data_IF_862955432793
#
_entry.id   IF_862955432793
#
_cell.length_a   1.000
_cell.length_b   1.000
_cell.length_c   1.000
_cell.angle_alpha   90.00
_cell.angle_beta   90.00
_cell.angle_gamma   90.00
#
_symmetry.space_group_name_H-M   'P 1'
#
loop_
_entity.id
_entity.type
_entity.pdbx_description
1 polymer ?
#
# COMPACT_ATOMS: atom_id res chain seq x y z
N UNK A 1 15.13 -2.49 -23.50
CA UNK A 1 13.96 -3.22 -22.45
C UNK A 1 12.63 -2.16 -22.91
N UNK A 2 11.80 -3.08 -23.11
CA UNK A 2 10.27 -2.18 -23.37
C UNK A 2 9.80 -1.38 -22.17
N UNK A 3 8.86 -0.10 -22.17
CA UNK A 3 8.54 0.47 -21.13
C UNK A 3 7.94 -0.56 -20.24
N UNK A 4 6.97 -1.31 -20.46
CA UNK A 4 6.37 -1.94 -19.51
C UNK A 4 6.91 -2.75 -19.06
N UNK A 5 7.71 -3.52 -19.25
CA UNK A 5 9.07 -4.53 -18.37
C UNK A 5 9.40 -3.03 -16.98
N UNK A 6 9.84 -2.13 -17.68
CA UNK A 6 10.56 -1.41 -16.98
C UNK A 6 9.73 -0.93 -15.76
N UNK A 7 8.29 -0.47 -16.02
CA UNK A 7 7.48 -0.33 -15.39
C UNK A 7 7.16 -1.35 -13.67
N UNK A 8 6.50 -2.74 -14.48
CA UNK A 8 6.61 -3.74 -14.11
C UNK A 8 7.37 -4.11 -12.75
N UNK A 9 9.11 -3.80 -13.14
CA UNK A 9 10.19 -4.06 -12.35
C UNK A 9 9.47 -2.76 -11.29
N UNK A 10 9.31 -1.81 -11.60
CA UNK A 10 10.02 -0.25 -10.31
C UNK A 10 8.59 -0.56 -9.74
N UNK A 11 7.27 -1.18 -10.16
CA UNK A 11 6.06 -1.14 -9.20
C UNK A 11 6.32 -2.52 -8.12
N UNK A 12 7.18 -3.96 -8.97
CA UNK A 12 7.42 -4.95 -7.87
C UNK A 12 8.18 -4.35 -6.81
N UNK A 13 9.30 -3.65 -7.35
CA UNK A 13 10.38 -3.30 -6.56
C UNK A 13 9.57 -2.18 -5.38
N UNK A 14 8.61 -1.07 -5.51
CA UNK A 14 8.21 -0.10 -4.87
C UNK A 14 7.39 -0.42 -3.85
N UNK A 15 6.94 -1.93 -4.25
CA UNK A 15 5.75 -2.65 -3.54
C UNK A 15 6.32 -3.23 -1.99
N UNK A 16 7.74 -3.65 -2.24
CA UNK A 16 8.33 -3.39 -0.49
C UNK A 16 8.77 -2.73 0.19
N UNK A 17 9.05 -1.00 -0.46
CA UNK A 17 9.08 -0.06 0.17
C UNK A 17 7.55 0.30 0.82
N UNK A 18 6.49 0.06 0.26
CA UNK A 18 5.57 0.26 0.65
C UNK A 18 4.73 -0.58 1.75
N UNK A 19 4.92 -1.75 1.48
CA UNK A 19 4.75 -2.53 2.60
C UNK A 19 5.55 -2.15 4.12
N UNK A 20 6.89 -2.46 3.90
CA UNK A 20 7.99 -2.05 4.66
C UNK A 20 7.64 -0.30 5.89
N UNK A 21 7.02 0.35 4.93
CA UNK A 21 6.81 1.42 5.13
C UNK A 21 5.65 1.58 6.02
N UNK A 22 4.46 0.88 5.62
CA UNK A 22 2.81 1.07 6.00
C UNK A 22 3.09 0.46 7.59
N UNK A 23 3.89 -1.07 7.39
CA UNK A 23 3.81 -1.31 8.55
C UNK A 23 4.64 -1.00 9.49
N UNK A 24 5.41 -0.74 9.22
CA UNK A 24 6.48 0.15 10.94
C UNK A 24 6.00 1.25 11.14
N UNK A 25 5.17 2.22 10.08
CA UNK A 25 4.27 3.58 10.58
C UNK A 25 3.11 2.50 11.63
N UNK A 26 2.63 1.91 11.10
CA UNK A 26 1.08 1.08 11.74
C UNK A 26 1.92 0.82 13.23
N UNK A 27 2.61 -0.28 12.84
CA UNK A 27 3.21 -0.82 14.48
C UNK A 27 3.71 0.28 15.40
N UNK A 28 4.28 1.34 14.88
CA UNK A 28 5.04 2.35 15.86
C UNK A 28 4.19 3.17 16.92
N UNK A 29 3.02 3.87 15.95
CA UNK A 29 1.82 4.32 16.20
C UNK A 29 0.71 3.32 16.65
N UNK A 30 0.73 2.01 16.68
CA UNK A 30 -0.04 1.06 18.23
C UNK A 30 0.88 1.38 18.96
N UNK A 31 2.43 0.96 19.21
CA UNK A 31 3.08 0.82 20.40
C UNK A 31 3.23 2.16 20.97
N UNK A 32 3.30 3.46 20.34
CA UNK A 32 2.79 4.63 20.91
C UNK A 32 1.47 4.87 21.97
N UNK A 33 0.29 4.39 20.94
CA UNK A 33 -0.92 4.45 21.41
C UNK A 33 -1.04 3.33 23.14
N UNK A 34 -0.03 2.54 22.86
CA UNK A 34 -0.39 1.91 24.08
C UNK A 34 0.47 1.77 25.45
N UNK A 35 1.59 2.18 25.27
CA UNK A 35 2.39 3.07 26.09
C UNK A 35 2.31 4.31 26.47
N UNK A 36 1.24 4.98 25.72
CA UNK A 36 0.34 6.33 26.40
C UNK A 36 1.53 7.44 26.23
N UNK A 37 2.87 7.27 25.39
CA UNK A 37 3.54 8.13 25.18
C UNK A 37 3.70 9.08 24.26
N UNK A 38 3.91 10.35 23.82
CA UNK A 38 4.14 11.45 22.79
C UNK A 38 4.80 10.81 21.31
N UNK A 39 4.08 11.35 20.57
CA UNK A 39 4.39 11.02 18.94
C UNK A 39 5.77 11.36 19.13
N UNK A 40 6.94 10.52 18.51
CA UNK A 40 8.06 11.17 18.03
C UNK A 40 8.40 11.85 16.75
N UNK A 41 9.42 12.57 16.41
CA UNK A 41 9.18 12.85 15.34
C UNK A 41 9.61 12.02 13.54
N UNK A 42 10.63 11.30 14.15
CA UNK A 42 11.03 10.10 13.38
C UNK A 42 9.64 8.87 13.12
N UNK A 43 8.25 9.05 13.89
CA UNK A 43 7.10 8.22 13.71
C UNK A 43 6.70 9.08 12.67
N UNK A 44 6.29 10.18 13.35
CA UNK A 44 5.47 10.69 12.22
C UNK A 44 5.77 11.08 10.87
N UNK A 45 7.31 11.14 11.05
CA UNK A 45 7.78 11.15 9.51
C UNK A 45 7.68 9.85 8.60
N UNK A 46 7.82 8.59 9.45
CA UNK A 46 7.63 7.67 8.45
C UNK A 46 6.22 7.12 8.24
N UNK A 47 5.49 7.68 8.97
CA UNK A 47 4.08 7.49 8.40
C UNK A 47 3.50 8.68 6.91
N UNK A 48 4.22 9.83 7.28
CA UNK A 48 4.16 10.97 5.65
C UNK A 48 4.72 10.02 4.86
N UNK A 49 5.99 9.21 5.28
CA UNK A 49 6.85 8.90 3.72
C UNK A 49 5.73 7.60 3.32
N UNK A 50 5.40 6.92 4.57
CA UNK A 50 4.63 5.24 3.62
C UNK A 50 3.33 6.01 3.20
N UNK A 51 2.49 7.30 3.36
CA UNK A 51 1.71 7.73 2.74
C UNK A 51 1.88 7.96 1.45
N UNK A 52 3.41 8.85 1.23
CA UNK A 52 3.51 9.18 -0.15
C UNK A 52 4.22 8.29 -0.71
N UNK A 53 4.92 7.28 -0.50
CA UNK A 53 5.01 6.03 -1.59
C UNK A 53 4.17 5.26 -1.75
N UNK A 54 2.67 5.28 -1.30
CA UNK A 54 1.79 4.55 -1.21
C UNK A 54 0.99 5.41 -2.35
N UNK A 55 1.06 6.86 -2.67
CA UNK A 55 0.91 7.91 -3.59
C UNK A 55 1.95 7.61 -4.83
N UNK A 56 2.67 7.45 -4.81
CA UNK A 56 3.98 7.26 -5.78
C UNK A 56 3.80 5.89 -6.20
N UNK A 57 3.43 5.21 -5.56
CA UNK A 57 2.82 3.26 -5.99
C UNK A 57 1.66 3.40 -7.24
N UNK A 58 0.97 3.95 -6.49
CA UNK A 58 -0.43 4.43 -7.00
C UNK A 58 -0.19 4.55 -9.11
N UNK A 59 0.65 5.69 -8.77
CA UNK A 59 0.81 6.75 -10.16
C UNK A 59 1.74 5.72 -10.88
N UNK A 60 2.42 5.10 -10.49
CA UNK A 60 3.31 3.67 -11.53
C UNK A 60 2.29 2.54 -11.72
N UNK A 61 1.43 2.24 -10.89
CA UNK A 61 0.74 1.21 -10.84
C UNK A 61 -0.22 1.59 -12.04
N UNK A 62 -0.75 2.91 -11.61
CA UNK A 62 -1.78 2.95 -13.15
C UNK A 62 -0.90 3.30 -14.08
N UNK A 63 0.36 4.00 -14.43
CA UNK A 63 0.97 3.94 -15.86
C UNK A 63 1.42 2.58 -16.07
N UNK A 64 2.03 1.64 -15.53
CA UNK A 64 1.77 0.11 -15.71
C UNK A 64 0.20 -0.15 -16.86
N UNK A 65 -0.84 -0.12 -15.91
CA UNK A 65 -2.11 -0.84 -15.88
C UNK A 65 -2.24 0.11 -17.42
N UNK A 66 -2.27 1.44 -18.05
CA UNK A 66 -2.23 1.77 -19.22
C UNK A 66 -1.57 1.28 -20.36
N UNK A 67 -0.15 0.50 -19.91
CA UNK A 67 0.68 -0.12 -21.15
C UNK A 67 -0.06 -1.67 -21.30
N UNK A 68 -0.37 -1.81 -20.08
CA UNK A 68 -1.39 -3.90 -20.38
C UNK A 68 -3.10 -3.42 -20.58
N UNK A 69 -3.86 -2.81 -20.01
CA UNK A 69 -5.23 -2.81 -20.09
C UNK A 69 -5.95 -3.51 -21.45
N UNK A 70 -5.22 -3.23 -22.81
CA UNK A 70 -5.53 -3.83 -24.05
C UNK A 70 -5.26 -5.78 -23.67
N UNK A 71 -4.59 -5.58 -23.04
CA UNK A 71 -4.22 -7.25 -22.73
C UNK A 71 -5.24 -8.20 -21.95
N UNK A 72 -5.93 -7.80 -20.93
CA UNK A 72 -6.38 -7.79 -20.07
C UNK A 72 -8.24 -7.92 -20.98
N UNK A 73 -8.08 -8.99 -21.27
CA UNK A 73 -9.38 -9.73 -21.96
C UNK A 73 -9.86 -10.89 -21.19
N UNK A 74 -11.38 -10.76 -21.53
CA UNK A 74 -12.14 -12.09 -20.25
C UNK A 74 -11.65 -13.06 -20.54
N UNK A 75 -10.62 -13.69 -21.64
CA UNK A 75 -10.01 -14.79 -21.83
C UNK A 75 -8.06 -14.43 -21.41
N UNK A 76 -8.09 -13.42 -20.86
CA UNK A 76 -6.87 -13.49 -20.13
C UNK A 76 -6.73 -13.91 -18.65
N UNK A 77 -5.59 -15.26 -18.49
CA UNK A 77 -5.95 -15.74 -16.93
C UNK A 77 -5.60 -14.59 -16.31
N UNK A 78 -6.68 -15.01 -15.12
CA UNK A 78 -6.85 -14.08 -13.80
C UNK A 78 -7.57 -12.49 -14.38
N UNK A 79 -8.37 -12.73 -14.76
CA UNK A 79 -8.50 -11.57 -15.64
C UNK A 79 -9.53 -10.24 -14.81
N UNK A 80 -10.40 -11.05 -14.06
CA UNK A 80 -10.72 -10.26 -12.70
C UNK A 80 -10.17 -9.66 -11.94
N UNK A 81 -9.27 -10.88 -11.62
CA UNK A 81 -7.85 -10.33 -10.48
C UNK A 81 -7.70 -9.09 -10.54
N UNK A 82 -6.92 -9.27 -12.06
CA UNK A 82 -5.75 -7.68 -12.36
C UNK A 82 -6.56 -6.64 -13.21
N UNK A 83 -7.98 -6.76 -13.31
CA UNK A 83 -8.64 -5.97 -13.77
C UNK A 83 -9.31 -4.86 -12.63
N UNK A 84 -10.01 -5.68 -11.63
CA UNK A 84 -10.79 -5.13 -10.66
C UNK A 84 -10.42 -5.17 -8.94
N UNK A 85 -10.24 -6.84 -9.02
CA UNK A 85 -9.72 -7.05 -7.72
C UNK A 85 -8.66 -6.61 -7.08
N UNK A 86 -7.19 -6.50 -7.57
CA UNK A 86 -6.18 -6.23 -7.46
C UNK A 86 -6.23 -4.46 -6.90
N UNK A 87 -6.71 -3.95 -8.46
CA UNK A 87 -6.56 -2.27 -8.34
C UNK A 87 -8.14 -1.64 -7.29
N UNK A 88 -8.85 -2.25 -6.88
CA UNK A 88 -10.00 -1.93 -6.47
C UNK A 88 -9.52 -2.01 -4.97
N UNK A 89 -8.97 -3.27 -4.40
CA UNK A 89 -8.64 -3.46 -3.26
C UNK A 89 -6.91 -2.21 -2.70
N UNK A 90 -6.19 -2.19 -3.81
CA UNK A 90 -5.45 -1.22 -3.59
C UNK A 90 -5.73 0.13 -3.17
N UNK A 91 -6.88 0.83 -4.20
CA UNK A 91 -7.25 1.92 -3.83
C UNK A 91 -7.88 1.96 -2.55
N UNK A 92 -8.82 1.19 -2.39
CA UNK A 92 -9.29 0.88 -0.72
C UNK A 92 -8.03 1.09 0.15
N UNK A 93 -7.09 0.41 0.00
CA UNK A 93 -5.97 0.63 1.04
C UNK A 93 -5.30 2.07 1.17
N UNK A 94 -5.07 2.36 -0.61
CA UNK A 94 -4.13 3.74 -0.35
C UNK A 94 -4.85 5.10 0.68
N UNK A 95 -6.53 4.39 -0.05
CA UNK A 95 -7.80 5.93 0.70
C UNK A 95 -7.57 5.86 1.74
N UNK A 96 -7.47 4.24 2.73
CA UNK A 96 -7.01 4.20 4.32
C UNK A 96 -6.39 4.97 4.98
N UNK A 97 -4.97 4.74 4.32
CA UNK A 97 -3.62 4.90 4.73
C UNK A 97 -3.69 6.42 4.99
N UNK A 98 -4.30 7.18 3.60
CA UNK A 98 -4.22 8.85 3.75
C UNK A 98 -5.52 9.43 4.54
N UNK A 99 -6.75 8.57 4.63
CA UNK A 99 -7.56 9.25 5.92
C UNK A 99 -7.33 8.76 7.68
N UNK A 100 -6.35 7.77 7.57
CA UNK A 100 -5.57 7.53 8.65
C UNK A 100 -4.42 8.90 8.90
N UNK A 101 -3.94 9.02 8.37
CA UNK A 101 -3.06 10.20 7.87
C UNK A 101 -3.39 11.99 8.27
N UNK A 102 -4.78 11.89 7.46
CA UNK A 102 -5.24 13.58 7.09
C UNK A 102 -6.27 13.51 8.76
N UNK A 103 -6.57 12.44 9.19
CA UNK A 103 -7.80 12.37 10.54
C UNK A 103 -6.62 12.59 11.81
N UNK A 104 -5.37 11.79 11.63
CA UNK A 104 -4.24 12.05 12.64
C UNK A 104 -4.31 13.63 12.77
N UNK A 105 -3.78 14.25 11.81
CA UNK A 105 -3.64 15.37 11.68
C UNK A 105 -4.11 16.55 12.26
N UNK A 106 -5.26 16.21 11.96
CA UNK A 106 -7.10 16.69 12.83
C UNK A 106 -7.11 16.63 14.31
N UNK A 107 -6.74 15.50 14.84
CA UNK A 107 -6.83 15.20 16.36
C UNK A 107 -6.21 16.12 17.18
N UNK A 108 -6.61 16.61 18.34
CA UNK A 108 -6.24 17.76 19.25
C UNK A 108 -5.29 16.62 20.38
N UNK A 109 -5.44 15.34 20.70
CA UNK A 109 -4.82 14.65 21.28
C UNK A 109 -3.57 13.84 20.80
N UNK A 110 -3.17 13.52 21.21
CA UNK A 110 -1.59 12.92 21.14
C UNK A 110 -1.99 11.10 20.34
N UNK A 111 -2.62 10.49 21.44
CA UNK A 111 -3.33 9.43 21.65
C UNK A 111 -4.15 9.08 20.75
N UNK A 112 -4.96 10.37 20.33
CA UNK A 112 -6.21 9.82 19.21
C UNK A 112 -5.72 9.98 17.99
N UNK A 113 -4.18 10.63 17.57
CA UNK A 113 -3.86 10.73 16.43
C UNK A 113 -2.54 9.12 15.92
N UNK A 114 -2.49 8.75 16.97
CA UNK A 114 -1.64 7.41 17.06
C UNK A 114 -2.78 6.19 16.87
N UNK A 115 -3.88 6.48 17.51
CA UNK A 115 -4.63 5.17 17.55
C UNK A 115 -5.26 5.42 15.57
N UNK A 116 -5.40 6.52 15.54
CA UNK A 116 -5.97 6.58 14.10
C UNK A 116 -5.03 6.36 12.70
N UNK A 117 -3.77 6.55 13.33
CA UNK A 117 -2.46 5.98 12.20
C UNK A 117 -2.64 4.56 12.36
N UNK A 118 -2.51 4.03 13.26
CA UNK A 118 -2.12 2.46 13.56
C UNK A 118 -3.67 1.99 13.00
N UNK A 119 -4.79 2.04 13.40
CA UNK A 119 -5.65 0.89 12.96
C UNK A 119 -5.97 1.35 11.52
N UNK A 120 -6.10 2.47 10.98
CA UNK A 120 -6.51 2.72 9.33
C UNK A 120 -4.80 1.87 8.20
N UNK A 121 -3.12 2.12 8.64
CA UNK A 121 -2.14 1.84 8.40
C UNK A 121 -2.29 -0.16 8.65
N UNK A 122 -2.83 -0.43 9.53
CA UNK A 122 -2.77 -1.97 9.70
C UNK A 122 -3.73 -2.54 8.83
N UNK A 123 -5.38 -2.03 9.26
CA UNK A 123 -5.99 -2.48 8.02
C UNK A 123 -5.26 -2.10 6.51
N UNK A 124 -5.46 -0.85 6.27
CA UNK A 124 -4.67 -0.82 4.92
C UNK A 124 -3.66 -1.98 4.22
N UNK A 125 -2.60 -2.30 4.97
CA UNK A 125 -1.83 -3.27 5.03
C UNK A 125 -2.02 -4.30 4.75
N UNK A 126 -3.20 -5.13 5.76
CA UNK A 126 -3.82 -5.77 5.45
C UNK A 126 -4.71 -6.13 4.11
N UNK A 127 -5.21 -5.21 3.71
CA UNK A 127 -5.43 -5.45 2.57
C UNK A 127 -4.74 -5.81 1.27
N UNK A 128 -3.37 -4.63 1.41
CA UNK A 128 -2.46 -4.93 0.39
C UNK A 128 -1.60 -6.24 0.38
N UNK A 129 -1.73 -6.94 1.77
CA UNK A 129 -0.59 -8.06 2.04
C UNK A 129 -2.02 -9.28 0.89
N UNK A 130 -3.51 -8.80 1.03
CA UNK A 130 -4.15 -10.17 0.36
C UNK A 130 -4.13 -9.80 -0.91
N UNK A 131 -4.25 -7.93 -1.14
CA UNK A 131 -4.50 -8.00 -2.92
C UNK A 131 -3.23 -8.43 -3.53
N UNK A 132 -1.79 -8.54 -3.01
CA UNK A 132 -0.59 -8.82 -3.63
C UNK A 132 -0.55 -10.40 -3.80
N UNK A 133 -0.12 -10.10 -5.42
CA UNK A 133 -0.39 -11.44 -6.22
C UNK A 133 1.11 -12.55 -5.69
N UNK A 134 1.28 -12.80 -4.41
CA UNK A 134 2.69 -13.36 -4.32
C UNK A 134 2.98 -14.83 -5.07
N UNK A 135 4.36 -15.33 -4.99
CA UNK A 135 4.64 -15.88 -6.21
C UNK A 135 4.02 -17.00 -5.94
N UNK A 136 3.56 -17.34 -3.82
CA UNK A 136 3.47 -18.54 -3.62
C UNK A 136 1.50 -18.92 -3.82
N UNK A 137 0.98 -17.84 -4.22
CA UNK A 137 -0.27 -18.04 -5.10
C UNK A 137 -0.38 -18.42 -6.34
N UNK A 138 -1.52 -18.70 -6.46
CA UNK A 138 -2.14 -19.02 -7.59
C UNK A 138 -1.72 -17.83 -8.56
N UNK A 139 -2.08 -17.33 -8.75
CA UNK A 139 -2.36 -15.81 -9.01
C UNK A 139 -0.90 -15.09 -9.50
N UNK A 140 0.14 -15.73 -8.63
CA UNK A 140 1.11 -14.88 -8.90
C UNK A 140 2.15 -16.18 -8.99
N UNK A 141 1.78 -17.27 -9.69
CA UNK A 141 2.35 -18.54 -9.49
C UNK A 141 3.31 -18.09 -11.40
N UNK A 142 4.61 -18.17 -11.61
CA UNK A 142 6.27 -17.89 -12.23
C UNK A 142 5.90 -16.89 -12.26
N UNK A 143 5.62 -15.71 -11.70
CA UNK A 143 5.99 -14.47 -11.63
C UNK A 143 6.69 -13.81 -10.86
N UNK A 144 8.00 -14.39 -10.13
CA UNK A 144 8.83 -14.35 -9.14
C UNK A 144 8.70 -13.63 -8.21
N UNK A 145 9.50 -12.36 -7.79
CA UNK A 145 9.28 -11.64 -6.48
C UNK A 145 9.74 -10.35 -6.46
N UNK A 146 10.03 -10.33 -8.27
CA UNK A 146 10.16 -8.40 -8.65
C UNK A 146 9.64 -8.57 -10.23
#
# INVERSE_FOLDING_TARGET
MNSDYFFLFLHSLLRYGVLISVRVAGLLALRGYLMQRPILVGERMIAIIAMVLCHVQLVVGLVLYLFRVKSYTPNYPSYTFWKFEHIGTMLIAIILVTLGRSLAKRAKEERAKQLRVAVFYLIGLALMLWATPWPFREIGHGRGWL
#
